data_IF_699035098446
#
_entry.id   IF_699035098446
#
_cell.length_a   1.000
_cell.length_b   1.000
_cell.length_c   1.000
_cell.angle_alpha   90.00
_cell.angle_beta   90.00
_cell.angle_gamma   90.00
#
_symmetry.space_group_name_H-M   'P 1'
#
loop_
_entity.id
_entity.type
_entity.pdbx_description
1 polymer ?
#
# COMPACT_ATOMS: atom_id res chain seq x y z
N UNK A 1 9.24 19.33 -24.11
CA UNK A 1 10.45 19.10 -23.81
C UNK A 1 10.36 19.08 -22.48
N UNK A 2 10.18 20.52 -21.94
CA UNK A 2 10.32 20.80 -20.06
C UNK A 2 9.39 19.88 -19.46
N UNK A 3 8.27 19.43 -19.74
CA UNK A 3 7.53 18.57 -19.03
C UNK A 3 8.20 16.80 -18.84
N UNK A 4 8.76 16.44 -19.93
CA UNK A 4 9.32 15.48 -20.16
C UNK A 4 10.85 15.20 -19.06
N UNK A 5 11.68 16.41 -18.61
CA UNK A 5 12.54 16.50 -17.89
C UNK A 5 12.44 16.92 -16.56
N UNK A 6 11.04 17.68 -16.09
CA UNK A 6 10.50 17.32 -15.43
C UNK A 6 10.01 16.40 -14.56
N UNK A 7 9.33 15.51 -15.50
CA UNK A 7 8.71 13.98 -14.75
C UNK A 7 10.24 13.23 -14.13
N UNK A 8 11.11 13.15 -15.54
CA UNK A 8 12.29 12.20 -15.13
C UNK A 8 13.02 12.73 -13.65
N UNK A 9 13.05 14.29 -13.71
CA UNK A 9 14.00 14.73 -12.06
C UNK A 9 13.22 14.25 -11.08
N UNK A 10 11.43 14.33 -11.05
CA UNK A 10 10.95 13.43 -10.20
C UNK A 10 10.82 12.07 -9.94
N UNK A 11 10.98 11.48 -10.78
CA UNK A 11 11.66 10.10 -10.59
C UNK A 11 12.76 9.77 -9.58
N UNK A 12 13.90 10.75 -10.55
CA UNK A 12 14.88 10.50 -10.13
C UNK A 12 15.27 11.03 -8.62
N UNK A 13 14.23 11.86 -8.38
CA UNK A 13 14.25 12.20 -6.86
C UNK A 13 13.33 11.95 -6.17
N UNK A 14 12.26 10.77 -6.71
CA UNK A 14 11.64 9.46 -5.83
C UNK A 14 12.68 8.82 -5.38
N UNK A 15 13.72 8.09 -6.25
CA UNK A 15 14.37 6.86 -6.21
C UNK A 15 15.85 6.57 -5.81
N UNK A 16 16.50 8.22 -6.14
CA UNK A 16 17.83 8.37 -5.49
C UNK A 16 18.01 8.08 -3.80
N UNK A 17 17.63 8.26 -3.32
CA UNK A 17 17.63 7.58 -1.52
C UNK A 17 17.63 6.37 -1.45
N UNK A 18 16.77 5.84 -1.92
CA UNK A 18 16.83 3.73 -2.44
C UNK A 18 18.04 3.47 -2.90
N UNK A 19 18.58 3.95 -4.08
CA UNK A 19 19.39 3.74 -4.80
C UNK A 19 21.08 3.46 -4.04
N UNK A 20 20.96 5.01 -3.21
CA UNK A 20 22.10 5.31 -2.13
C UNK A 20 22.76 4.12 -1.10
N UNK A 21 21.08 4.04 -0.77
CA UNK A 21 21.16 2.75 0.38
C UNK A 21 21.80 1.49 -0.32
N UNK A 22 20.92 1.02 -1.72
CA UNK A 22 21.48 0.05 -2.37
C UNK A 22 22.88 -0.01 -2.09
N UNK A 23 23.39 1.01 -3.38
CA UNK A 23 24.95 0.84 -3.11
C UNK A 23 25.95 0.74 -1.70
N UNK A 24 25.58 1.38 -0.79
CA UNK A 24 25.89 1.51 0.68
C UNK A 24 26.00 0.04 1.15
N UNK A 25 24.68 -0.60 1.01
CA UNK A 25 24.38 -1.57 1.43
C UNK A 25 25.87 -2.64 0.66
N UNK A 26 25.59 -2.47 -0.65
CA UNK A 26 26.50 -3.63 -1.38
C UNK A 26 27.92 -3.29 -0.93
N UNK A 27 28.40 -2.07 -0.86
CA UNK A 27 29.34 -1.79 -0.23
C UNK A 27 29.95 -2.23 0.96
N UNK A 28 29.02 -2.43 2.03
CA UNK A 28 29.61 -2.80 3.43
C UNK A 28 29.77 -4.06 3.27
N UNK A 29 29.02 -4.70 2.45
CA UNK A 29 28.68 -6.52 2.60
C UNK A 29 30.08 -6.90 1.70
N UNK A 30 30.55 -5.67 1.13
CA UNK A 30 32.05 -6.14 0.07
C UNK A 30 32.94 -6.04 1.45
N UNK A 31 32.76 -4.76 1.73
CA UNK A 31 34.07 -4.74 2.80
C UNK A 31 33.66 -5.89 4.35
N UNK A 32 32.69 -6.51 4.55
CA UNK A 32 32.28 -7.64 5.99
C UNK A 32 33.28 -8.76 4.88
N UNK A 33 32.86 -9.15 3.95
CA UNK A 33 33.45 -10.56 3.19
C UNK A 33 35.06 -10.21 2.96
N UNK A 34 35.34 -9.34 2.79
CA UNK A 34 37.16 -8.62 2.13
C UNK A 34 38.00 -8.64 3.77
N UNK A 35 37.40 -8.19 4.76
CA UNK A 35 37.86 -8.06 6.14
C UNK A 35 37.75 -9.26 6.80
N UNK A 36 35.99 -9.84 6.87
CA UNK A 36 36.23 -10.53 8.04
C UNK A 36 36.08 -11.90 7.46
N UNK A 37 36.06 -12.26 6.31
CA UNK A 37 36.15 -13.70 5.56
C UNK A 37 37.45 -13.59 4.73
N UNK A 38 37.95 -13.04 4.23
CA UNK A 38 39.75 -12.61 3.60
C UNK A 38 39.50 -12.96 2.24
N UNK A 39 38.53 -12.89 1.44
CA UNK A 39 37.62 -12.57 0.18
C UNK A 39 38.37 -11.90 -0.68
N UNK A 40 39.21 -12.24 -1.24
CA UNK A 40 40.25 -11.55 -2.12
C UNK A 40 38.83 -9.93 -2.92
N UNK A 41 37.91 -10.76 -3.62
CA UNK A 41 37.36 -10.36 -4.81
C UNK A 41 35.75 -10.46 -4.38
N UNK A 42 34.79 -9.87 -3.53
CA UNK A 42 33.55 -10.28 -3.51
C UNK A 42 32.76 -9.98 -4.11
N UNK A 43 32.88 -9.60 -5.32
CA UNK A 43 31.74 -9.19 -6.04
C UNK A 43 29.99 -9.33 -5.99
N UNK A 44 30.11 -10.98 -5.60
CA UNK A 44 28.71 -11.55 -5.38
C UNK A 44 27.83 -10.69 -4.17
N UNK A 45 29.16 -10.02 -3.09
CA UNK A 45 28.44 -9.81 -1.73
C UNK A 45 27.30 -8.08 -2.12
N UNK A 46 28.18 -7.59 -2.81
CA UNK A 46 28.20 -5.96 -3.65
C UNK A 46 26.81 -6.44 -4.69
N UNK A 47 27.12 -7.18 -5.41
CA UNK A 47 26.10 -7.27 -6.76
C UNK A 47 24.81 -7.67 -6.28
N UNK A 48 24.84 -8.68 -4.92
CA UNK A 48 23.33 -9.18 -4.29
C UNK A 48 23.10 -7.97 -3.39
N UNK A 49 23.89 -7.50 -2.31
CA UNK A 49 23.11 -6.18 -1.42
C UNK A 49 22.83 -5.01 -2.25
N UNK A 50 22.92 -4.85 -3.61
CA UNK A 50 22.28 -3.87 -4.27
C UNK A 50 21.32 -4.23 -5.36
N UNK A 51 21.33 -5.88 -5.02
CA UNK A 51 19.50 -6.51 -6.11
C UNK A 51 18.83 -6.59 -4.72
N UNK A 52 18.94 -6.23 -3.48
CA UNK A 52 18.14 -6.93 -2.93
C UNK A 52 17.63 -5.41 -2.36
N UNK A 53 18.27 -4.33 -2.54
CA UNK A 53 17.90 -3.51 -2.35
C UNK A 53 17.46 -2.48 -3.93
N UNK A 54 17.03 -3.03 -4.57
CA UNK A 54 17.01 -2.09 -5.90
C UNK A 54 15.74 -1.37 -5.69
N UNK A 55 15.51 0.10 -6.35
CA UNK A 55 14.49 1.09 -5.95
C UNK A 55 13.25 0.11 -6.93
N UNK A 56 11.63 0.79 -5.81
CA UNK A 56 10.85 0.34 -6.68
C UNK A 56 10.60 -1.31 -6.59
N UNK A 57 10.69 -1.85 -5.60
CA UNK A 57 10.47 -2.93 -5.09
C UNK A 57 10.02 -3.08 -4.21
N UNK A 58 8.54 -4.01 -4.85
CA UNK A 58 7.17 -3.75 -3.55
C UNK A 58 7.71 -4.74 -2.32
N UNK A 59 8.39 -5.63 -1.88
CA UNK A 59 8.91 -6.20 -1.07
C UNK A 59 10.73 -6.68 -1.13
N UNK A 60 11.51 -5.88 0.03
CA UNK A 60 12.77 -6.61 -0.17
C UNK A 60 13.05 -7.84 0.08
N UNK A 61 12.43 -8.66 1.20
CA UNK A 61 12.39 -9.52 1.57
C UNK A 61 12.51 -10.69 1.22
N UNK A 62 11.28 -10.80 0.09
CA UNK A 62 10.70 -11.29 -1.02
C UNK A 62 12.18 -11.65 -2.28
N UNK A 63 12.21 -10.29 -2.61
CA UNK A 63 13.35 -9.79 -3.30
C UNK A 63 14.57 -10.87 -2.76
N UNK A 64 15.16 -10.61 -1.60
CA UNK A 64 16.01 -11.52 -1.23
C UNK A 64 16.13 -12.07 -1.52
N UNK A 65 15.38 -13.60 -1.08
CA UNK A 65 15.26 -14.85 -1.45
C UNK A 65 15.01 -15.27 -3.15
N UNK A 66 14.46 -14.30 -3.31
CA UNK A 66 14.80 -14.02 -4.84
C UNK A 66 16.36 -14.10 -5.43
N UNK A 67 16.70 -13.49 -5.25
CA UNK A 67 18.28 -13.07 -5.13
C UNK A 67 18.98 -14.44 -4.97
N UNK A 68 18.85 -14.57 -4.19
CA UNK A 68 19.80 -16.26 -3.55
C UNK A 68 19.52 -17.16 -4.02
N UNK A 69 18.15 -17.84 -4.56
CA UNK A 69 17.80 -18.92 -5.30
C UNK A 69 18.24 -18.62 -6.72
N UNK A 70 18.15 -17.56 -7.45
CA UNK A 70 18.68 -16.92 -8.72
C UNK A 70 20.32 -17.34 -9.63
N UNK A 71 21.05 -16.95 -7.89
CA UNK A 71 22.22 -16.68 -7.85
C UNK A 71 22.70 -18.05 -7.74
N UNK A 72 21.94 -18.67 -6.25
CA UNK A 72 22.37 -20.10 -6.23
C UNK A 72 22.39 -21.21 -7.47
N UNK A 73 21.80 -21.45 -8.06
CA UNK A 73 20.90 -22.04 -9.59
C UNK A 73 22.12 -21.30 -10.32
N UNK A 74 22.26 -20.10 -10.69
CA UNK A 74 23.42 -19.43 -11.72
C UNK A 74 24.47 -20.24 -11.26
N UNK A 75 25.16 -20.22 -10.33
CA UNK A 75 26.71 -20.94 -9.86
C UNK A 75 26.94 -22.44 -9.99
N UNK A 76 25.77 -22.69 -9.35
CA UNK A 76 25.50 -24.73 -9.54
C UNK A 76 26.23 -25.34 -10.84
N UNK A 77 25.27 -24.41 -11.70
CA UNK A 77 25.27 -24.81 -13.34
C UNK A 77 26.05 -23.69 -13.82
N UNK A 78 27.16 -22.95 -13.68
CA UNK A 78 28.47 -22.64 -13.66
C UNK A 78 29.32 -23.58 -13.43
N UNK A 79 29.92 -23.74 -11.95
CA UNK A 79 30.30 -24.80 -11.38
C UNK A 79 30.76 -26.20 -12.44
N UNK A 80 29.42 -26.34 -12.54
CA UNK A 80 29.23 -27.91 -13.14
C UNK A 80 29.60 -27.85 -15.07
N UNK A 81 29.39 -26.29 -15.45
CA UNK A 81 29.99 -26.07 -16.84
C UNK A 81 31.45 -26.51 -17.02
N UNK A 82 32.24 -25.74 -15.58
CA UNK A 82 33.62 -25.85 -16.05
C UNK A 82 34.74 -27.16 -16.20
N UNK A 83 33.87 -28.16 -15.65
CA UNK A 83 33.74 -29.51 -16.25
C UNK A 83 33.79 -29.94 -17.69
N UNK A 84 33.17 -28.90 -18.26
CA UNK A 84 33.55 -29.27 -19.57
C UNK A 84 34.50 -28.44 -20.21
N UNK A 85 34.81 -29.62 -21.55
CA UNK A 85 35.59 -28.36 -22.78
C UNK A 85 35.45 -27.14 -22.71
N UNK A 86 36.18 -25.93 -22.74
CA UNK A 86 35.78 -24.63 -23.28
C UNK A 86 35.72 -25.06 -24.75
N UNK A 87 34.43 -24.93 -25.38
CA UNK A 87 34.77 -24.28 -26.95
C UNK A 87 34.34 -23.13 -26.81
N UNK A 88 33.87 -21.85 -28.14
CA UNK A 88 34.22 -20.26 -28.44
C UNK A 88 33.76 -20.15 -26.58
N UNK A 89 34.37 -19.17 -26.63
CA UNK A 89 34.07 -18.78 -25.27
C UNK A 89 32.83 -18.00 -25.06
N UNK A 90 32.19 -17.19 -26.18
CA UNK A 90 31.03 -16.55 -26.02
C UNK A 90 29.63 -17.23 -26.42
N UNK A 91 29.76 -18.40 -27.11
CA UNK A 91 28.71 -19.23 -27.12
C UNK A 91 28.20 -20.15 -26.23
N UNK A 92 29.76 -20.90 -25.72
CA UNK A 92 29.40 -21.66 -23.71
C UNK A 92 28.80 -20.37 -23.14
N UNK A 93 29.32 -19.34 -22.76
CA UNK A 93 29.05 -18.70 -22.05
C UNK A 93 27.42 -18.76 -21.84
N UNK A 94 26.97 -17.93 -22.99
CA UNK A 94 25.30 -18.21 -23.19
C UNK A 94 24.32 -19.30 -23.37
N UNK A 95 25.17 -20.50 -23.46
CA UNK A 95 24.36 -21.99 -23.10
C UNK A 95 24.41 -21.82 -21.97
N UNK A 96 25.48 -21.86 -20.68
CA UNK A 96 25.56 -21.79 -19.85
C UNK A 96 24.35 -20.87 -18.73
N UNK A 97 24.18 -20.17 -19.63
CA UNK A 97 23.42 -18.99 -18.73
C UNK A 97 21.78 -19.27 -19.43
N UNK A 98 21.74 -19.29 -20.26
CA UNK A 98 20.35 -20.58 -20.89
C UNK A 98 19.58 -21.12 -20.22
N UNK A 99 21.04 -22.53 -19.86
CA UNK A 99 20.34 -23.25 -18.66
C UNK A 99 20.12 -22.92 -17.95
N UNK A 100 21.22 -22.08 -16.94
CA UNK A 100 21.01 -21.65 -15.64
C UNK A 100 19.44 -20.99 -15.47
N UNK A 101 19.09 -19.86 -16.79
CA UNK A 101 17.79 -19.27 -16.43
C UNK A 101 16.86 -20.10 -16.79
N UNK A 102 16.73 -21.44 -17.59
CA UNK A 102 15.62 -22.16 -17.33
C UNK A 102 15.36 -22.94 -16.40
N UNK A 103 16.44 -23.65 -15.89
CA UNK A 103 16.53 -23.98 -14.17
C UNK A 103 15.87 -23.19 -13.36
N UNK A 104 16.30 -22.38 -12.99
CA UNK A 104 15.95 -20.91 -12.23
C UNK A 104 14.21 -20.91 -11.97
N UNK A 105 13.68 -21.06 -13.19
CA UNK A 105 12.36 -20.90 -13.34
C UNK A 105 11.80 -21.92 -12.58
N UNK A 106 11.94 -23.06 -12.58
CA UNK A 106 11.73 -23.75 -11.24
C UNK A 106 11.00 -23.48 -10.13
N UNK A 107 11.62 -22.42 -9.49
CA UNK A 107 11.50 -21.85 -8.42
C UNK A 107 10.62 -20.60 -8.18
N UNK A 108 10.10 -20.28 -9.13
CA UNK A 108 9.25 -19.32 -9.45
C UNK A 108 9.12 -18.46 -10.63
N UNK A 109 7.73 -17.84 -10.76
CA UNK A 109 7.70 -17.17 -12.21
C UNK A 109 8.22 -15.76 -11.61
N UNK A 110 8.80 -15.10 -10.75
CA UNK A 110 8.92 -13.75 -10.50
C UNK A 110 10.65 -13.98 -11.82
N UNK A 111 10.38 -12.55 -12.29
CA UNK A 111 11.76 -12.22 -13.29
C UNK A 111 12.76 -11.97 -12.33
N UNK A 112 13.37 -11.89 -11.75
CA UNK A 112 14.30 -11.73 -10.44
C UNK A 112 15.38 -13.08 -10.67
N UNK A 113 14.49 -13.92 -10.34
CA UNK A 113 15.55 -15.41 -10.18
C UNK A 113 16.11 -16.06 -11.36
N UNK A 114 15.73 -16.11 -13.06
CA UNK A 114 16.21 -16.17 -13.86
C UNK A 114 17.35 -15.25 -14.45
N UNK A 115 16.89 -14.11 -13.99
CA UNK A 115 17.95 -12.96 -14.23
C UNK A 115 19.01 -12.83 -13.41
N UNK A 116 18.76 -13.46 -12.18
CA UNK A 116 19.73 -13.71 -11.72
C UNK A 116 20.62 -14.77 -11.50
N UNK A 117 20.11 -15.49 -11.93
CA UNK A 117 21.01 -17.36 -12.29
C UNK A 117 22.21 -16.95 -13.73
N UNK A 118 21.24 -16.50 -14.86
CA UNK A 118 21.89 -16.02 -15.69
C UNK A 118 23.12 -15.07 -15.67
N UNK A 119 22.73 -13.88 -14.95
CA UNK A 119 23.86 -12.77 -14.49
C UNK A 119 25.41 -13.88 -13.64
N UNK A 120 24.56 -14.82 -12.31
CA UNK A 120 25.57 -15.22 -11.73
C UNK A 120 26.58 -16.26 -12.74
N UNK A 121 25.68 -17.09 -13.62
CA UNK A 121 26.65 -18.06 -14.48
C UNK A 121 27.47 -17.35 -15.19
N UNK A 122 27.56 -16.05 -16.01
CA UNK A 122 28.36 -15.34 -17.11
C UNK A 122 29.09 -14.68 -15.95
N UNK A 123 29.33 -14.05 -14.58
CA UNK A 123 29.95 -13.79 -13.59
C UNK A 123 31.23 -15.12 -13.13
N UNK A 124 30.84 -15.90 -12.75
CA UNK A 124 31.28 -17.34 -12.52
C UNK A 124 32.60 -17.63 -13.44
N UNK A 125 31.54 -17.85 -14.93
CA UNK A 125 32.51 -18.22 -15.86
C UNK A 125 33.73 -17.04 -16.54
N UNK A 126 33.29 -15.43 -16.28
CA UNK A 126 33.97 -14.79 -16.42
C UNK A 126 35.32 -14.32 -15.84
N UNK A 127 35.36 -14.75 -14.40
CA UNK A 127 36.54 -14.80 -13.18
C UNK A 127 37.34 -16.26 -13.36
N UNK A 128 36.76 -17.08 -14.15
CA UNK A 128 37.16 -18.64 -13.87
C UNK A 128 37.55 -18.99 -12.69
N UNK A 129 37.63 -20.74 -12.61
CA UNK A 129 38.35 -21.09 -11.37
C UNK A 129 38.65 -20.97 -10.30
N UNK A 130 39.37 -19.59 -10.30
CA UNK A 130 40.33 -19.13 -9.08
C UNK A 130 39.55 -18.96 -7.82
N UNK A 131 38.07 -19.05 -7.59
CA UNK A 131 37.45 -18.81 -6.40
C UNK A 131 36.25 -20.34 -6.29
N UNK A 132 36.32 -20.74 -4.96
CA UNK A 132 35.35 -21.52 -4.85
C UNK A 132 33.88 -21.33 -5.16
N UNK A 133 32.72 -22.19 -5.20
CA UNK A 133 31.54 -21.77 -5.44
C UNK A 133 31.19 -21.52 -4.09
N UNK A 134 31.39 -22.30 -3.17
CA UNK A 134 30.93 -21.81 -1.94
C UNK A 134 31.30 -20.84 -0.86
N UNK A 135 32.72 -20.09 -1.79
CA UNK A 135 32.80 -18.70 -1.42
C UNK A 135 32.00 -17.67 -1.81
N UNK A 136 31.64 -17.94 -2.94
CA UNK A 136 30.74 -17.33 -3.93
C UNK A 136 29.37 -17.35 -3.36
N UNK A 137 28.62 -18.30 -2.76
CA UNK A 137 27.68 -18.44 -2.25
C UNK A 137 27.43 -17.88 -0.52
N UNK A 138 28.67 -18.03 0.38
CA UNK A 138 29.22 -17.44 1.37
C UNK A 138 28.80 -15.48 1.51
N UNK A 139 29.21 -15.36 -0.30
CA UNK A 139 29.40 -13.84 -0.47
C UNK A 139 28.08 -13.53 -0.85
N UNK A 140 26.76 -14.30 -1.37
CA UNK A 140 25.87 -14.21 -1.49
C UNK A 140 24.98 -13.96 -0.61
N UNK A 141 25.20 -14.99 0.31
CA UNK A 141 24.22 -14.60 1.88
C UNK A 141 24.77 -13.41 2.85
N UNK A 142 26.02 -13.15 2.99
CA UNK A 142 26.03 -11.90 3.65
C UNK A 142 25.61 -11.00 2.63
N UNK A 143 25.87 -10.50 1.30
CA UNK A 143 25.52 -9.38 0.33
C UNK A 143 23.37 -9.56 0.65
N UNK A 144 23.12 -10.20 1.10
CA UNK A 144 21.62 -10.76 0.94
C UNK A 144 21.02 -10.02 2.79
N UNK A 145 21.63 -10.70 3.05
CA UNK A 145 22.32 -10.59 4.86
C UNK A 145 22.38 -8.89 5.13
N UNK A 146 23.32 -8.26 4.82
CA UNK A 146 23.24 -6.51 4.63
C UNK A 146 22.49 -6.24 4.26
N UNK A 147 21.56 -6.37 2.78
CA UNK A 147 20.48 -5.78 2.45
C UNK A 147 18.96 -6.08 3.16
N UNK A 148 18.76 -7.05 3.15
CA UNK A 148 17.73 -7.26 4.46
C UNK A 148 18.18 -6.46 5.89
N UNK A 149 19.01 -6.44 6.40
CA UNK A 149 19.29 -5.40 7.78
C UNK A 149 19.06 -3.97 7.29
N UNK A 150 19.61 -3.22 6.39
CA UNK A 150 19.01 -2.10 5.47
C UNK A 150 17.63 -1.97 5.53
N UNK A 151 17.12 -3.06 4.46
CA UNK A 151 15.78 -2.95 4.50
C UNK A 151 14.98 -3.29 6.23
N UNK A 152 15.09 -3.61 6.90
CA UNK A 152 14.41 -3.30 8.15
C UNK A 152 14.58 -2.69 8.86
N UNK A 153 16.17 -1.81 8.87
CA UNK A 153 16.08 -1.04 9.55
C UNK A 153 15.74 0.70 9.33
N UNK A 154 15.99 0.91 7.81
CA UNK A 154 16.04 1.97 6.67
C UNK A 154 14.92 2.12 6.25
N UNK A 155 14.44 1.28 5.51
CA UNK A 155 13.05 1.30 4.52
C UNK A 155 11.63 0.78 4.66
N UNK A 156 11.67 0.50 5.92
CA UNK A 156 10.23 -0.19 6.76
C UNK A 156 9.45 0.99 6.45
N UNK A 157 8.75 1.11 5.53
CA UNK A 157 7.21 1.76 5.59
C UNK A 157 6.73 1.84 7.27
N UNK A 158 6.37 3.27 7.56
CA UNK A 158 5.69 3.02 8.90
C UNK A 158 3.73 2.84 8.00
N UNK A 159 3.80 1.48 8.65
CA UNK A 159 2.04 1.08 8.51
C UNK A 159 0.98 2.03 9.04
N UNK A 160 1.21 2.36 10.00
CA UNK A 160 0.05 3.70 10.28
C UNK A 160 -0.18 4.74 8.82
N UNK A 161 1.23 5.32 8.94
CA UNK A 161 1.22 6.36 7.36
C UNK A 161 0.54 5.99 6.06
N UNK A 162 1.02 4.67 5.91
CA UNK A 162 0.38 3.74 4.98
C UNK A 162 -1.50 3.82 5.15
N UNK A 163 -2.18 3.37 5.77
CA UNK A 163 -3.44 3.36 6.55
C UNK A 163 -3.64 4.37 6.25
N UNK A 164 -3.23 5.27 7.01
CA UNK A 164 -4.06 7.15 6.73
C UNK A 164 -3.88 7.50 5.49
N UNK A 165 -3.14 7.11 4.67
CA UNK A 165 -3.02 7.86 3.27
C UNK A 165 -4.17 7.48 2.40
N UNK A 166 -4.57 5.86 2.35
CA UNK A 166 -5.21 5.33 2.11
C UNK A 166 -6.72 5.15 2.40
N UNK A 167 -6.56 5.31 3.84
CA UNK A 167 -8.05 5.93 4.58
C UNK A 167 -8.65 7.36 3.74
N UNK A 168 -7.60 8.58 3.86
CA UNK A 168 -7.85 9.62 2.68
C UNK A 168 -8.47 9.46 1.64
N UNK A 169 -7.76 7.99 0.89
CA UNK A 169 -8.01 8.46 -0.60
C UNK A 169 -9.53 8.06 -0.44
N UNK A 170 -9.95 7.12 0.49
CA UNK A 170 -11.39 7.10 0.36
C UNK A 170 -12.14 7.93 0.82
N UNK A 171 -11.73 8.65 2.10
CA UNK A 171 -12.84 9.61 2.39
C UNK A 171 -13.06 10.90 1.29
N UNK A 172 -11.98 11.50 0.48
CA UNK A 172 -12.00 12.49 -0.40
C UNK A 172 -12.81 12.22 -1.54
N UNK A 173 -13.22 11.36 -2.10
CA UNK A 173 -14.25 11.12 -3.17
C UNK A 173 -15.65 10.70 -2.34
N UNK A 174 -15.51 10.52 -1.25
CA UNK A 174 -17.38 10.30 -0.72
C UNK A 174 -17.18 11.91 -0.31
N UNK A 175 -16.46 12.93 0.32
CA UNK A 175 -16.96 14.29 0.78
C UNK A 175 -16.95 14.55 -0.74
N UNK A 176 -17.04 14.38 -1.78
CA UNK A 176 -16.67 15.32 -3.24
C UNK A 176 -18.19 14.72 -3.11
N UNK A 177 -18.62 13.59 -3.34
CA UNK A 177 -20.21 12.96 -3.79
C UNK A 177 -21.11 13.81 -2.43
N UNK A 178 -20.89 14.02 -0.98
CA UNK A 178 -21.70 14.72 -0.62
C UNK A 178 -21.83 16.01 -0.71
N UNK A 179 -20.73 16.52 -0.64
CA UNK A 179 -20.75 17.84 -1.05
C UNK A 179 -21.13 18.57 -2.36
N UNK A 180 -21.31 17.59 -3.47
CA UNK A 180 -22.41 17.39 -4.91
C UNK A 180 -23.78 17.55 -4.36
N UNK A 181 -23.72 16.47 -3.38
CA UNK A 181 -25.36 16.58 -2.92
C UNK A 181 -25.94 17.61 -2.15
N UNK A 182 -24.95 18.40 -1.12
CA UNK A 182 -24.97 19.75 -1.26
C UNK A 182 -25.66 20.66 -1.94
N UNK A 183 -24.92 20.92 -3.20
CA UNK A 183 -24.68 21.74 -3.97
C UNK A 183 -26.56 21.35 -4.91
N UNK A 184 -26.78 20.18 -5.34
CA UNK A 184 -27.99 19.93 -5.68
C UNK A 184 -29.48 20.18 -5.05
N UNK A 185 -28.76 20.12 -3.42
CA UNK A 185 -30.35 20.26 -2.88
C UNK A 185 -30.47 21.85 -2.36
N UNK A 186 -29.23 22.60 -2.28
CA UNK A 186 -29.56 24.46 -3.05
C UNK A 186 -29.93 24.72 -4.21
N UNK A 187 -30.12 23.80 -5.42
CA UNK A 187 -29.74 24.60 -7.01
C UNK A 187 -31.14 23.99 -6.77
N UNK A 188 -32.00 22.98 -6.45
CA UNK A 188 -33.33 22.05 -6.93
C UNK A 188 -33.56 21.51 -8.42
N UNK A 189 -31.98 21.10 -8.92
CA UNK A 189 -32.06 20.88 -9.97
C UNK A 189 -32.05 19.49 -10.05
N UNK A 190 -33.34 18.73 -10.66
CA UNK A 190 -33.03 17.33 -10.68
C UNK A 190 -32.46 16.10 -11.59
N UNK A 191 -31.99 17.03 -12.67
CA UNK A 191 -31.00 16.53 -13.38
C UNK A 191 -29.38 16.05 -12.87
N UNK A 192 -29.25 17.39 -12.21
CA UNK A 192 -27.76 17.57 -11.60
C UNK A 192 -27.42 15.93 -10.32
N UNK A 193 -29.04 15.73 -9.94
CA UNK A 193 -29.17 14.84 -9.01
C UNK A 193 -28.83 13.12 -9.56
N UNK A 194 -29.07 12.83 -10.89
CA UNK A 194 -28.17 11.78 -11.20
C UNK A 194 -26.71 11.74 -11.31
N UNK A 195 -26.15 12.84 -11.99
CA UNK A 195 -24.79 13.53 -11.54
C UNK A 195 -23.84 13.28 -10.32
N UNK A 196 -24.91 12.95 -9.01
CA UNK A 196 -24.62 12.49 -7.98
C UNK A 196 -24.27 11.14 -7.37
N UNK A 197 -25.11 10.57 -8.09
CA UNK A 197 -24.71 8.99 -7.71
C UNK A 197 -23.79 8.66 -8.66
N UNK A 198 -23.48 9.02 -9.74
CA UNK A 198 -22.03 8.80 -10.62
C UNK A 198 -21.14 8.82 -9.88
N UNK A 199 -21.09 9.57 -8.48
CA UNK A 199 -19.68 10.28 -8.15
C UNK A 199 -19.59 8.76 -7.02
N UNK A 200 -20.85 8.92 -6.42
CA UNK A 200 -20.70 7.59 -5.28
C UNK A 200 -20.24 6.61 -5.74
N UNK A 201 -20.96 5.98 -7.23
CA UNK A 201 -20.33 4.63 -8.08
C UNK A 201 -19.17 4.80 -8.08
N UNK A 202 -18.58 6.23 -8.37
CA UNK A 202 -16.70 5.97 -8.59
C UNK A 202 -16.08 5.64 -7.71
N UNK A 203 -16.66 6.23 -6.20
CA UNK A 203 -15.86 5.83 -4.77
C UNK A 203 -15.73 4.60 -4.76
N UNK A 204 -16.47 3.34 -5.23
CA UNK A 204 -16.04 2.43 -5.32
C UNK A 204 -14.66 2.28 -5.58
N UNK A 205 -13.75 2.61 -6.73
CA UNK A 205 -12.35 2.59 -6.95
C UNK A 205 -11.74 2.84 -5.99
N UNK A 206 -12.28 4.05 -5.21
CA UNK A 206 -11.17 4.23 -4.15
C UNK A 206 -11.47 3.81 -2.79
N UNK A 207 -12.46 2.43 -3.01
CA UNK A 207 -12.45 1.36 -1.70
C UNK A 207 -11.83 -0.26 -2.36
N UNK A 208 -11.83 0.33 -3.39
CA UNK A 208 -10.57 -1.10 -3.79
C UNK A 208 -9.70 -0.47 -3.50
N UNK A 209 -9.02 0.77 -4.05
CA UNK A 209 -7.22 1.07 -3.58
C UNK A 209 -7.34 0.99 -1.86
N UNK A 210 -8.29 1.41 -0.83
CA UNK A 210 -8.09 1.43 0.52
C UNK A 210 -7.86 -0.22 0.53
N UNK A 211 -8.65 -1.15 0.18
CA UNK A 211 -8.26 -2.79 -0.02
C UNK A 211 -7.59 -3.09 -0.03
N UNK A 212 -6.22 -2.46 -1.24
CA UNK A 212 -5.46 -3.22 -2.01
C UNK A 212 -3.94 -2.67 -1.16
N UNK A 213 -4.28 -1.06 -0.49
CA UNK A 213 -2.92 -0.90 0.15
C UNK A 213 -3.02 -1.15 1.68
N UNK A 214 -4.45 -2.18 2.37
CA UNK A 214 -4.60 -2.64 3.45
C UNK A 214 -3.86 -4.14 3.50
N UNK A 215 -4.69 -4.62 2.18
CA UNK A 215 -3.63 -6.01 1.56
C UNK A 215 -1.82 -6.14 1.77
N UNK A 216 -1.38 -4.70 1.13
CA UNK A 216 -0.07 -4.81 1.61
C UNK A 216 0.29 -4.25 2.24
N UNK A 217 0.04 -3.30 3.43
CA UNK A 217 0.33 -3.56 4.77
C UNK A 217 0.05 -4.79 5.83
N UNK A 218 -0.59 -5.29 5.77
CA UNK A 218 -0.82 -7.39 6.38
C UNK A 218 0.60 -7.59 5.75
N UNK A 219 0.46 -7.76 4.29
CA UNK A 219 1.66 -8.75 4.12
C UNK A 219 3.28 -7.99 4.29
N UNK A 220 3.41 -6.86 4.47
CA UNK A 220 4.58 -6.20 4.92
C UNK A 220 4.98 -6.42 6.41
N UNK A 221 3.23 -6.11 7.51
CA UNK A 221 3.92 -6.59 8.36
C UNK A 221 4.48 -8.21 8.66
N UNK A 222 3.82 -9.32 8.06
CA UNK A 222 4.59 -10.23 8.01
C UNK A 222 6.13 -10.59 7.66
N UNK A 223 6.70 -9.83 6.97
CA UNK A 223 7.61 -10.31 6.45
C UNK A 223 9.11 -9.19 6.75
N UNK A 224 8.48 -7.76 7.75
CA UNK A 224 9.43 -6.88 8.84
C UNK A 224 9.43 -7.51 10.00
N UNK A 225 11.22 -7.59 10.59
CA UNK A 225 11.18 -7.53 11.78
C UNK A 225 10.22 -6.71 12.64
N UNK A 226 10.42 -5.75 12.73
CA UNK A 226 9.19 -4.55 13.50
C UNK A 226 8.16 -4.70 13.01
N UNK A 227 7.63 -5.57 12.12
CA UNK A 227 6.36 -5.48 11.75
C UNK A 227 5.59 -6.82 12.06
N UNK A 228 6.63 -7.70 12.42
CA UNK A 228 6.18 -9.19 13.23
C UNK A 228 5.66 -9.01 14.84
N UNK A 229 6.44 -8.33 15.37
CA UNK A 229 6.40 -7.83 16.57
C UNK A 229 4.88 -6.87 17.22
N UNK A 230 4.52 -6.52 15.71
CA UNK A 230 2.92 -5.86 15.86
C UNK A 230 2.06 -6.02 14.84
N UNK A 231 2.44 -7.71 14.03
CA UNK A 231 1.31 -8.10 13.32
C UNK A 231 0.00 -8.04 13.70
N UNK A 232 -0.28 -9.01 14.56
CA UNK A 232 -1.42 -8.82 15.09
C UNK A 232 -2.63 -7.63 14.98
N UNK A 233 -1.74 -6.68 15.82
CA UNK A 233 -2.73 -5.55 15.75
C UNK A 233 -2.56 -4.65 14.17
N UNK A 234 -1.62 -4.42 13.67
CA UNK A 234 -1.85 -4.04 12.24
C UNK A 234 -2.59 -4.67 11.38
N UNK A 235 -2.90 -6.17 11.66
CA UNK A 235 -3.90 -7.16 10.59
C UNK A 235 -5.24 -6.34 11.55
N UNK A 236 -5.51 -6.87 13.02
CA UNK A 236 -6.42 -5.98 13.26
C UNK A 236 -7.22 -5.12 13.19
N UNK A 237 -6.44 -4.02 13.03
CA UNK A 237 -6.66 -2.27 12.74
C UNK A 237 -6.85 -2.62 11.27
N UNK A 238 -6.24 -3.04 9.88
CA UNK A 238 -6.33 -3.38 8.81
C UNK A 238 -7.90 -3.88 8.63
N UNK A 239 -8.51 -4.63 9.67
CA UNK A 239 -9.63 -5.73 9.65
C UNK A 239 -10.71 -4.56 9.69
N UNK A 240 -10.25 -3.65 10.53
CA UNK A 240 -11.79 -2.62 10.68
C UNK A 240 -11.93 -1.65 9.67
N UNK A 241 -10.83 -1.30 9.48
CA UNK A 241 -11.05 -0.54 8.46
C UNK A 241 -11.49 -0.96 6.76
N UNK A 242 -11.22 -2.28 6.83
CA UNK A 242 -12.06 -2.79 5.42
C UNK A 242 -13.35 -2.81 5.81
N UNK A 243 -13.71 -3.34 6.58
CA UNK A 243 -15.27 -3.67 7.20
C UNK A 243 -16.34 -2.35 7.53
N UNK A 244 -15.36 -1.59 8.09
CA UNK A 244 -16.04 -0.10 8.38
C UNK A 244 -16.16 0.65 6.85
N UNK A 245 -14.50 0.64 6.13
CA UNK A 245 -14.80 1.33 4.76
C UNK A 245 -16.01 0.43 3.81
N UNK A 246 -16.08 -0.36 4.18
CA UNK A 246 -17.39 -1.40 2.73
C UNK A 246 -18.32 -0.26 3.39
N UNK A 247 -18.97 -0.32 4.76
CA UNK A 247 -19.86 -0.35 5.24
C UNK A 247 -20.39 1.32 5.21
N UNK A 248 -19.11 2.20 5.09
CA UNK A 248 -19.31 3.19 5.00
C UNK A 248 -19.46 3.91 3.45
N UNK A 249 -19.13 3.12 2.27
CA UNK A 249 -19.11 3.25 1.05
C UNK A 249 -20.36 2.87 0.78
N UNK A 250 -21.15 1.59 1.53
CA UNK A 250 -22.79 1.21 1.15
C UNK A 250 -23.56 2.28 1.45
N UNK A 251 -23.44 2.49 2.96
CA UNK A 251 -24.36 3.84 3.03
C UNK A 251 -24.47 5.27 2.33
N UNK A 252 -23.59 5.92 1.63
CA UNK A 252 -23.09 6.96 0.97
C UNK A 252 -23.62 6.40 -0.23
N UNK A 253 -24.00 5.39 -0.99
CA UNK A 253 -24.50 4.98 -1.68
C UNK A 253 -25.66 5.42 -1.78
N UNK A 254 -25.90 4.40 -0.61
CA UNK A 254 -27.74 4.69 -0.38
C UNK A 254 -28.56 5.68 -0.61
N UNK A 255 -27.35 6.55 0.56
CA UNK A 255 -27.94 8.36 0.42
C UNK A 255 -27.96 8.82 -0.31
N UNK A 256 -26.87 8.60 -1.81
CA UNK A 256 -27.21 9.42 -2.97
C UNK A 256 -28.20 8.94 -3.47
N UNK A 257 -28.54 7.77 -3.51
CA UNK A 257 -29.41 7.25 -4.24
C UNK A 257 -31.10 7.26 -3.94
N UNK A 258 -31.12 7.56 -2.06
CA UNK A 258 -32.22 8.07 -1.71
C UNK A 258 -32.59 9.90 -2.08
N UNK A 259 -31.45 10.64 -2.12
CA UNK A 259 -31.67 11.53 -2.22
C UNK A 259 -32.07 12.12 -4.00
N UNK A 260 -31.63 11.54 -4.75
CA UNK A 260 -31.67 11.44 -5.88
C UNK A 260 -33.61 11.35 -6.24
N UNK A 261 -33.91 10.17 -5.29
CA UNK A 261 -35.49 9.55 -5.57
C UNK A 261 -36.35 10.55 -4.70
N UNK A 262 -35.86 11.54 -3.95
CA UNK A 262 -36.55 12.58 -3.03
C UNK A 262 -36.29 13.39 -4.15
N UNK A 263 -35.68 13.96 -4.79
CA UNK A 263 -35.74 15.39 -5.80
C UNK A 263 -36.28 14.77 -6.43
N UNK A 264 -36.56 13.88 -7.41
CA UNK A 264 -37.25 13.91 -8.60
C UNK A 264 -38.88 13.56 -8.33
N UNK A 265 -38.78 13.45 -6.82
CA UNK A 265 -40.57 13.33 -6.90
C UNK A 265 -40.89 14.52 -6.58
N UNK A 266 -39.98 15.76 -6.32
CA UNK A 266 -40.18 17.11 -6.29
C UNK A 266 -41.89 17.61 -5.13
N UNK A 267 -42.21 16.40 -3.96
CA UNK A 267 -42.97 16.47 -3.34
C UNK A 267 -43.55 17.50 -2.34
N UNK A 268 -41.69 18.05 -1.91
CA UNK A 268 -41.85 18.81 -0.77
C UNK A 268 -40.41 19.92 -0.68
N UNK A 269 -40.41 20.83 -0.12
CA UNK A 269 -39.15 21.50 -0.54
C UNK A 269 -38.14 20.71 0.76
N UNK A 270 -36.48 20.87 0.52
CA UNK A 270 -35.96 19.96 1.25
C UNK A 270 -35.75 20.20 2.95
N UNK A 271 -35.77 19.67 4.47
CA UNK A 271 -35.85 20.14 5.31
C UNK A 271 -34.28 20.59 6.11
N UNK A 272 -34.45 21.69 6.36
CA UNK A 272 -33.45 22.60 6.73
C UNK A 272 -32.24 21.84 7.43
N UNK A 273 -33.00 21.02 8.16
CA UNK A 273 -31.93 20.05 9.44
C UNK A 273 -31.17 19.05 8.15
N UNK A 274 -32.02 18.56 6.96
CA UNK A 274 -30.93 17.90 6.28
C UNK A 274 -29.78 18.80 5.41
N UNK A 275 -29.50 19.38 5.63
CA UNK A 275 -28.92 20.67 4.66
C UNK A 275 -27.40 20.77 5.95
N UNK A 276 -28.20 21.18 7.27
CA UNK A 276 -26.90 21.68 8.16
C UNK A 276 -26.29 20.30 8.47
N UNK A 277 -27.03 18.84 8.70
CA UNK A 277 -26.53 17.46 8.95
C UNK A 277 -25.76 17.11 8.07
N UNK A 278 -25.57 17.43 6.96
CA UNK A 278 -24.87 17.35 5.45
C UNK A 278 -23.49 18.00 5.77
N UNK A 279 -23.99 19.10 6.06
CA UNK A 279 -22.41 20.32 6.10
C UNK A 279 -21.33 19.15 7.35
N UNK A 280 -22.47 19.04 8.50
CA UNK A 280 -21.51 18.51 9.50
C UNK A 280 -20.29 17.02 9.13
N UNK A 281 -21.18 16.02 8.34
CA UNK A 281 -20.79 14.82 7.53
C UNK A 281 -19.44 15.11 7.05
N UNK A 282 -19.90 16.27 6.16
CA UNK A 282 -18.81 16.68 4.86
C UNK A 282 -17.44 16.87 5.63
N UNK A 283 -17.69 17.43 6.44
CA UNK A 283 -16.21 18.34 7.58
C UNK A 283 -16.06 17.34 8.26
N UNK A 284 -16.65 16.38 8.76
CA UNK A 284 -16.15 15.30 9.49
C UNK A 284 -14.98 14.37 8.42
N UNK A 285 -15.58 14.13 7.40
CA UNK A 285 -14.67 13.58 6.36
C UNK A 285 -13.41 14.45 5.95
N UNK A 286 -13.73 15.59 6.16
CA UNK A 286 -12.15 16.71 5.52
C UNK A 286 -11.36 16.95 7.24
N UNK A 287 -12.01 16.13 7.96
CA UNK A 287 -11.26 16.73 9.24
C UNK A 287 -9.53 15.99 9.73
N UNK A 288 -8.91 16.97 10.31
CA UNK A 288 -7.71 16.28 10.71
C UNK A 288 -7.67 15.30 12.02
N UNK A 289 -6.40 14.45 11.60
CA UNK A 289 -6.76 13.45 12.60
C UNK A 289 -6.27 13.46 14.21
N UNK A 290 -7.11 13.01 14.83
CA UNK A 290 -6.76 13.32 16.31
C UNK A 290 -7.88 14.34 16.90
N UNK A 291 -8.62 15.29 15.75
CA UNK A 291 -9.68 15.90 16.45
C UNK A 291 -11.25 15.02 16.82
N UNK A 292 -12.03 15.51 17.52
CA UNK A 292 -13.22 14.42 17.57
C UNK A 292 -14.44 15.21 16.88
N UNK A 293 -14.86 14.16 15.94
CA UNK A 293 -15.98 14.17 14.71
C UNK A 293 -17.35 14.57 15.45
N UNK A 294 -17.91 15.64 14.98
CA UNK A 294 -19.14 16.50 15.31
C UNK A 294 -20.18 15.31 15.27
N UNK A 295 -21.36 15.39 16.06
CA UNK A 295 -22.81 14.47 15.51
C UNK A 295 -23.39 15.64 15.15
N UNK A 296 -24.43 14.52 14.43
CA UNK A 296 -25.36 15.64 13.54
C UNK A 296 -26.10 15.96 14.55
N UNK A 297 -27.11 17.12 14.87
CA UNK A 297 -28.68 17.37 15.60
C UNK A 297 -29.43 15.65 15.03
N UNK A 298 -30.33 16.02 16.16
CA UNK A 298 -31.24 14.30 16.80
C UNK A 298 -32.56 14.99 15.63
N UNK A 299 -32.84 13.90 15.34
CA UNK A 299 -33.68 13.96 13.61
C UNK A 299 -34.99 14.62 14.28
N UNK A 300 -35.64 15.29 13.67
CA UNK A 300 -37.03 16.13 13.94
C UNK A 300 -38.06 15.30 13.87
N UNK A 301 -39.16 15.64 14.67
CA UNK A 301 -40.21 13.91 14.67
C UNK A 301 -41.14 14.72 13.45
N UNK A 302 -41.13 15.86 12.66
CA UNK A 302 -41.55 16.43 12.49
C UNK A 302 -41.66 16.47 10.53
N UNK A 303 -40.75 15.31 9.83
CA UNK A 303 -40.41 15.20 8.64
C UNK A 303 -41.44 15.19 7.89
N UNK A 304 -41.20 15.58 6.83
CA UNK A 304 -41.75 15.08 5.42
C UNK A 304 -41.65 13.84 4.62
N UNK A 305 -42.80 13.15 4.24
CA UNK A 305 -43.09 11.62 4.07
C UNK A 305 -41.66 11.74 3.16
N UNK A 306 -41.77 12.07 1.45
CA UNK A 306 -40.58 12.40 0.62
C UNK A 306 -39.09 12.09 1.61
N UNK A 307 -39.14 12.74 2.29
CA UNK A 307 -37.48 12.93 3.06
C UNK A 307 -37.20 12.00 3.82
N UNK A 308 -37.67 11.46 4.69
CA UNK A 308 -37.63 10.36 5.56
C UNK A 308 -36.46 9.72 5.48
N UNK A 309 -36.70 8.87 4.15
CA UNK A 309 -35.42 7.96 3.43
C UNK A 309 -33.87 8.13 3.66
N UNK A 310 -34.16 9.57 2.84
CA UNK A 310 -33.05 10.67 2.85
C UNK A 310 -32.48 10.89 4.14
N UNK A 311 -32.94 10.99 5.20
CA UNK A 311 -32.92 11.38 6.04
C UNK A 311 -32.10 10.65 7.13
N UNK A 312 -32.56 9.59 6.79
CA UNK A 312 -32.71 8.00 7.80
C UNK A 312 -31.11 7.33 7.32
N UNK A 313 -30.59 7.66 6.04
CA UNK A 313 -29.79 7.19 5.10
C UNK A 313 -28.37 8.36 5.20
N UNK A 314 -28.51 9.52 5.63
CA UNK A 314 -27.60 10.14 5.96
C UNK A 314 -27.22 10.14 7.52
N UNK A 315 -27.96 9.92 8.07
CA UNK A 315 -27.54 9.27 9.41
C UNK A 315 -26.74 7.79 9.76
N UNK A 316 -27.27 6.81 9.16
CA UNK A 316 -26.23 5.39 8.77
C UNK A 316 -25.13 6.02 7.80
N UNK A 317 -24.61 7.13 7.52
CA UNK A 317 -23.57 7.35 6.57
C UNK A 317 -22.64 8.14 7.93
N UNK A 318 -23.63 9.13 8.61
CA UNK A 318 -22.91 9.84 10.31
C UNK A 318 -22.19 8.13 10.60
N UNK A 319 -23.09 7.32 10.98
CA UNK A 319 -22.56 6.39 11.84
C UNK A 319 -21.62 5.53 11.46
N UNK A 320 -21.63 5.00 10.38
CA UNK A 320 -20.63 4.39 9.38
C UNK A 320 -19.27 5.18 9.37
N UNK A 321 -19.64 6.73 9.04
CA UNK A 321 -18.51 7.51 9.05
C UNK A 321 -17.58 7.74 10.05
N UNK A 322 -17.79 7.57 11.57
CA UNK A 322 -17.72 7.83 13.07
C UNK A 322 -17.19 6.48 13.56
N UNK A 323 -17.65 5.32 13.28
CA UNK A 323 -16.96 3.82 13.39
C UNK A 323 -15.67 4.14 12.58
N UNK A 324 -15.84 4.11 11.21
CA UNK A 324 -14.60 4.34 10.04
C UNK A 324 -13.60 5.19 11.19
N UNK A 325 -13.68 6.28 11.19
CA UNK A 325 -12.67 7.33 11.95
C UNK A 325 -12.03 6.59 13.37
N UNK A 326 -12.92 5.76 13.77
CA UNK A 326 -11.80 5.40 15.37
C UNK A 326 -11.78 3.74 14.96
N UNK A 327 -11.29 3.77 13.81
CA UNK A 327 -10.99 2.43 13.40
C UNK A 327 -9.70 2.16 13.87
N UNK A 328 -8.76 3.01 14.69
CA UNK A 328 -7.29 3.01 15.28
C UNK A 328 -7.85 2.20 16.51
N UNK A 329 -8.87 2.41 17.29
CA UNK A 329 -9.10 1.87 18.61
C UNK A 329 -9.82 0.47 18.61
N UNK A 330 -9.47 0.24 19.54
CA UNK A 330 -10.37 -1.57 19.36
C UNK A 330 -11.82 -1.78 19.60
N UNK A 331 -11.94 -2.54 19.27
CA UNK A 331 -13.44 -2.54 19.59
C UNK A 331 -13.98 -2.92 21.00
N UNK A 332 -12.78 -3.06 21.84
CA UNK A 332 -13.30 -3.24 23.54
C UNK A 332 -13.53 -1.19 24.02
N UNK A 333 -12.63 -0.44 23.33
CA UNK A 333 -13.07 1.01 23.75
C UNK A 333 -14.32 1.26 23.22
N UNK A 334 -15.50 1.15 24.35
CA UNK A 334 -16.43 2.05 23.66
C UNK A 334 -16.61 3.13 23.51
N UNK A 335 -16.84 3.49 21.57
CA UNK A 335 -17.12 5.09 21.26
C UNK A 335 -17.84 5.41 22.32
N UNK A 336 -17.82 6.72 23.17
CA UNK A 336 -18.28 7.43 23.70
C UNK A 336 -20.07 7.86 23.74
N UNK A 337 -20.98 6.99 24.13
CA UNK A 337 -22.44 6.80 23.88
C UNK A 337 -22.28 8.25 24.15
N UNK A 338 -23.09 9.55 24.01
CA UNK A 338 -23.51 11.03 24.54
C UNK A 338 -24.94 10.53 25.68
N UNK A 339 -24.24 10.62 26.86
CA UNK A 339 -25.43 10.94 28.00
C UNK A 339 -25.94 12.39 27.44
N UNK A 340 -27.12 12.99 27.31
CA UNK A 340 -27.97 13.65 26.92
C UNK A 340 -28.03 14.45 27.81
N UNK A 341 -27.00 15.83 28.44
CA UNK A 341 -26.98 16.49 29.44
C UNK A 341 -28.76 17.15 29.76
N UNK A 342 -28.84 16.44 31.11
CA UNK A 342 -30.47 17.45 30.94
C UNK A 342 -30.73 18.67 30.91
N UNK A 343 -31.59 19.22 30.06
CA UNK A 343 -31.99 20.72 29.66
C UNK A 343 -32.29 21.06 31.27
N UNK A 344 -31.36 21.98 31.75
CA UNK A 344 -32.03 22.77 32.99
C UNK A 344 -32.81 23.77 32.45
N UNK A 345 -34.04 23.22 33.11
CA UNK A 345 -35.04 24.43 33.03
C UNK A 345 -34.67 25.76 33.32
N UNK A 346 -34.91 26.81 32.81
CA UNK A 346 -34.78 27.88 33.40
C UNK A 346 -36.34 28.30 33.63
N UNK A 347 -36.34 28.60 35.28
CA UNK A 347 -37.99 28.97 35.64
C UNK A 347 -37.24 30.44 35.86
#
# INVERSE_FOLDING_TARGET
MQQGIANILQHWLASWRDSLMACVAGSLAWLICEELLGQPKPIFAMVTGVACLAPNLPNHGKQAIRVVLGVTAGVIVAELSLFLPQTVSVLHTGMVAFIAMVLATTFGTAPAIPIQAGVSAILVLAMGPQEAGLSRLTDVLVGAGVGLLFSQILLTPDPVRVIDRAVRGLLEPIASGLKKSAAVLKDDNPEEANTTITQFIEAHRALVALSDGLALVRSDARWSLRGRLVASEITDMASRYERRGIRLYAAALLFGEALGNALRKKETEPPAWLMESLQIVIANCSMEPGREPHRIPPIPKDLPFGWRECVLRLEGVQDTLLHFLNSDQPDSVLVPKCEAKPQADAV
#
